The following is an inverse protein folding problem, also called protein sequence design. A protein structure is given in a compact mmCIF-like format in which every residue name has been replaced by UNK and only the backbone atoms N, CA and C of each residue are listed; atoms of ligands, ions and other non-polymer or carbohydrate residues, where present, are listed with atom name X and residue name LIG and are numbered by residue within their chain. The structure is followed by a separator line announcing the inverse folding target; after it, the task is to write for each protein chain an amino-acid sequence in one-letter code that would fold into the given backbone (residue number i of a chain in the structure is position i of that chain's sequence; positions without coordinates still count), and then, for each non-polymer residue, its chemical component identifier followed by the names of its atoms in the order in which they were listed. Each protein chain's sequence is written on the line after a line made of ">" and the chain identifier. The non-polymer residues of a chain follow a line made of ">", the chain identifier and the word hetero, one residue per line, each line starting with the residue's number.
data_IF_923296892210
#
_entry.id   IF_923296892210
#
_cell.length_a   1.000
_cell.length_b   1.000
_cell.length_c   1.000
_cell.angle_alpha   90.00
_cell.angle_beta   90.00
_cell.angle_gamma   90.00
#
_symmetry.space_group_name_H-M   'P 1'
#
loop_
_entity.id
_entity.type
_entity.pdbx_description
1 polymer ?
#
# COMPACT_ATOMS: atom_id res chain seq x y z
N UNK A 1 21.67 31.58 -19.09
CA UNK A 1 21.44 31.05 -18.20
C UNK A 1 20.77 30.88 -16.95
N UNK A 2 19.61 30.06 -17.43
CA UNK A 2 17.89 30.37 -15.94
C UNK A 2 18.78 30.01 -15.03
N UNK A 3 18.42 30.86 -14.20
CA UNK A 3 19.09 31.06 -12.81
C UNK A 3 17.76 29.58 -12.30
N UNK A 4 18.26 28.38 -11.45
CA UNK A 4 17.34 27.93 -10.83
C UNK A 4 16.78 28.12 -9.52
N UNK A 5 15.50 28.81 -9.64
CA UNK A 5 14.47 29.32 -8.82
C UNK A 5 14.42 28.23 -7.66
N UNK A 6 14.89 28.15 -6.36
CA UNK A 6 14.49 27.89 -5.25
C UNK A 6 13.60 27.87 -4.98
N UNK A 7 12.09 26.59 -5.30
CA UNK A 7 10.88 26.94 -4.58
C UNK A 7 10.72 25.92 -2.93
N UNK A 8 9.50 26.47 -2.79
CA UNK A 8 9.54 25.54 -1.18
C UNK A 8 8.07 24.35 -1.53
N UNK A 9 8.35 23.60 -1.48
CA UNK A 9 7.62 22.54 -1.48
C UNK A 9 6.69 22.65 0.41
N UNK A 10 5.46 22.82 0.51
CA UNK A 10 4.34 22.54 1.39
C UNK A 10 3.34 21.61 1.88
N UNK A 11 3.80 20.94 2.86
CA UNK A 11 2.76 19.74 2.81
C UNK A 11 2.22 19.61 4.14
N UNK A 12 0.84 19.51 4.22
CA UNK A 12 -0.23 18.63 5.43
C UNK A 12 0.03 17.63 5.49
N UNK A 13 0.44 17.16 6.81
CA UNK A 13 0.84 15.80 7.01
C UNK A 13 0.67 15.88 8.75
N UNK A 14 0.05 14.87 9.30
CA UNK A 14 0.12 14.12 10.68
C UNK A 14 1.56 14.38 11.75
N UNK A 15 1.38 15.45 12.86
CA UNK A 15 2.72 15.22 13.75
C UNK A 15 3.30 13.69 13.93
N UNK A 16 2.55 13.11 13.93
CA UNK A 16 3.11 11.71 14.61
C UNK A 16 4.00 10.80 13.28
N UNK A 17 3.36 11.02 12.08
CA UNK A 17 3.65 10.82 10.88
C UNK A 17 5.13 11.40 9.89
N UNK A 18 5.14 13.00 10.39
CA UNK A 18 5.92 13.52 10.48
C UNK A 18 7.16 13.32 11.40
N UNK A 19 7.34 12.54 12.87
CA UNK A 19 8.24 12.13 13.51
C UNK A 19 9.18 10.80 13.59
N UNK A 20 8.14 9.82 12.89
CA UNK A 20 8.17 8.75 12.24
C UNK A 20 9.48 8.63 11.14
N UNK A 21 8.31 9.48 10.25
CA UNK A 21 9.30 9.58 8.69
C UNK A 21 11.15 9.97 9.37
N UNK A 22 11.35 11.30 9.78
CA UNK A 22 12.48 11.79 10.63
C UNK A 22 13.31 10.82 11.18
N UNK A 23 12.70 9.95 11.73
CA UNK A 23 13.36 9.18 12.54
C UNK A 23 13.86 8.44 11.52
N UNK A 24 13.12 7.57 11.01
CA UNK A 24 13.63 6.72 9.80
C UNK A 24 14.48 7.33 9.02
N UNK A 25 14.30 8.45 8.17
CA UNK A 25 15.55 9.25 7.10
C UNK A 25 16.48 9.56 7.89
N UNK A 26 16.64 9.68 9.20
CA UNK A 26 17.67 9.93 10.08
C UNK A 26 18.92 9.14 10.61
N UNK A 27 18.51 7.66 10.08
CA UNK A 27 19.12 6.30 10.67
C UNK A 27 19.60 5.89 9.29
N UNK A 28 18.81 6.72 8.38
CA UNK A 28 19.49 6.59 6.57
C UNK A 28 20.70 7.60 6.13
N UNK A 29 21.07 8.59 7.24
CA UNK A 29 21.84 9.52 6.92
C UNK A 29 21.41 10.81 6.07
N UNK A 30 19.84 10.57 6.36
CA UNK A 30 19.25 11.45 5.47
C UNK A 30 18.11 12.90 5.95
N UNK A 31 17.97 13.65 5.55
CA UNK A 31 17.05 14.57 5.68
C UNK A 31 15.97 14.46 5.16
N UNK A 32 14.44 15.09 5.78
CA UNK A 32 13.43 15.11 4.96
C UNK A 32 13.23 15.83 3.36
N UNK A 33 14.27 16.86 3.77
CA UNK A 33 14.30 17.66 2.14
C UNK A 33 15.49 16.53 0.99
N UNK A 34 16.13 16.35 1.89
CA UNK A 34 16.80 15.00 0.88
C UNK A 34 15.79 14.04 0.16
N UNK A 35 14.82 13.34 1.49
CA UNK A 35 14.39 12.36 0.68
C UNK A 35 13.32 12.90 -0.24
N UNK A 36 12.91 13.55 0.20
CA UNK A 36 11.74 14.82 -0.79
C UNK A 36 12.01 15.00 -2.16
N UNK A 37 13.19 15.34 -2.01
CA UNK A 37 13.81 15.62 -3.43
C UNK A 37 14.33 14.50 -4.46
N UNK A 38 14.76 13.44 -3.86
CA UNK A 38 14.87 12.12 -4.54
C UNK A 38 13.31 11.90 -5.03
N UNK A 39 12.41 11.59 -3.94
CA UNK A 39 11.40 11.14 -4.53
C UNK A 39 10.77 11.71 -6.00
N UNK A 40 10.95 13.60 -5.68
CA UNK A 40 10.46 14.16 -7.21
C UNK A 40 11.56 13.75 -8.20
N UNK A 41 12.87 13.76 -8.02
CA UNK A 41 13.53 13.25 -8.81
C UNK A 41 13.48 11.66 -10.06
N UNK A 42 12.69 10.71 -8.83
CA UNK A 42 12.21 9.71 -9.27
C UNK A 42 11.17 9.88 -9.92
N UNK A 43 10.13 10.73 -9.92
CA UNK A 43 9.12 10.95 -10.22
C UNK A 43 8.87 11.41 -11.51
N UNK A 44 9.87 12.29 -11.73
CA UNK A 44 10.39 12.58 -12.98
C UNK A 44 10.90 12.00 -14.03
N UNK A 45 12.07 11.05 -13.59
CA UNK A 45 13.05 10.13 -14.11
C UNK A 45 11.73 8.70 -14.55
N UNK A 46 10.92 8.88 -14.07
CA UNK A 46 10.26 7.44 -14.00
C UNK A 46 8.72 7.84 -15.36
N UNK A 47 8.45 8.62 -15.09
CA UNK A 47 7.38 9.17 -15.18
C UNK A 47 6.14 8.55 -14.59
N UNK A 48 6.56 8.35 -13.65
CA UNK A 48 5.36 7.45 -12.80
C UNK A 48 5.56 7.46 -11.38
N UNK A 49 5.24 6.77 -10.19
CA UNK A 49 5.16 7.21 -9.20
C UNK A 49 6.26 6.09 -8.15
N UNK A 50 7.29 6.41 -7.40
CA UNK A 50 8.44 5.28 -7.71
C UNK A 50 8.27 4.52 -6.36
N UNK A 51 7.17 3.78 -6.50
CA UNK A 51 6.74 2.37 -5.88
C UNK A 51 5.28 2.05 -6.84
N UNK A 52 5.19 0.93 -6.41
CA UNK A 52 3.60 0.18 -7.21
C UNK A 52 2.51 0.20 -6.09
N UNK A 53 1.87 0.99 -6.10
CA UNK A 53 0.27 1.26 -5.95
C UNK A 53 -0.47 0.08 -5.90
N UNK A 54 -0.48 -0.54 -4.98
CA UNK A 54 -1.16 -2.01 -4.18
C UNK A 54 -2.13 -1.30 -3.92
N UNK A 55 -3.49 -1.42 -4.73
CA UNK A 55 -5.24 -1.32 -3.67
C UNK A 55 -4.52 -2.80 -2.80
N UNK A 56 -5.06 -2.76 -1.67
CA UNK A 56 -5.53 -4.07 -0.70
C UNK A 56 -6.63 -4.43 -1.79
N UNK A 57 -6.14 -6.28 -1.65
CA UNK A 57 -6.36 -6.84 -2.50
C UNK A 57 -7.88 -6.92 -2.51
N UNK A 58 -8.80 -6.80 -3.57
CA UNK A 58 -10.05 -7.68 -3.55
C UNK A 58 -9.74 -8.96 -4.12
N UNK A 59 -10.73 -9.65 -3.54
CA UNK A 59 -10.49 -11.10 -4.86
C UNK A 59 -11.45 -11.02 -5.76
N UNK A 60 -11.30 -10.19 -7.15
CA UNK A 60 -11.78 -9.96 -8.04
C UNK A 60 -11.41 -11.04 -9.09
N UNK A 61 -12.72 -12.14 -8.74
CA UNK A 61 -12.45 -13.53 -9.69
C UNK A 61 -12.69 -13.21 -11.02
N UNK A 62 -13.56 -12.13 -11.55
CA UNK A 62 -13.35 -11.45 -12.59
C UNK A 62 -12.12 -11.50 -13.34
N UNK A 63 -11.44 -11.26 -13.12
CA UNK A 63 -9.78 -10.56 -13.71
C UNK A 63 -8.78 -12.05 -13.76
N UNK A 64 -9.24 -13.11 -13.17
CA UNK A 64 -8.46 -14.01 -12.40
C UNK A 64 -8.33 -15.06 -14.22
N UNK A 65 -7.25 -15.62 -14.12
CA UNK A 65 -7.26 -16.92 -15.31
C UNK A 65 -7.74 -18.11 -14.74
N UNK A 66 -8.12 -19.33 -15.68
CA UNK A 66 -8.70 -20.37 -15.03
C UNK A 66 -7.92 -20.92 -14.19
N UNK A 67 -6.71 -20.97 -14.62
CA UNK A 67 -5.70 -22.02 -13.85
C UNK A 67 -5.48 -21.06 -12.48
N UNK A 68 -5.40 -19.47 -12.18
CA UNK A 68 -5.57 -18.94 -11.02
C UNK A 68 -6.36 -19.69 -9.88
N UNK A 69 -7.84 -19.26 -10.94
CA UNK A 69 -8.74 -19.37 -9.87
C UNK A 69 -8.82 -21.20 -9.73
N UNK A 70 -8.49 -22.08 -10.38
CA UNK A 70 -7.87 -23.39 -9.94
C UNK A 70 -7.37 -23.82 -8.59
N UNK A 71 -6.47 -22.77 -8.47
CA UNK A 71 -5.28 -23.11 -7.49
C UNK A 71 -5.73 -22.27 -6.36
N UNK A 72 -6.62 -21.24 -6.27
CA UNK A 72 -7.49 -20.43 -5.06
C UNK A 72 -8.32 -21.20 -4.63
N UNK A 73 -9.15 -22.35 -5.19
CA UNK A 73 -10.07 -23.25 -5.20
C UNK A 73 -9.64 -24.79 -4.47
N UNK A 74 -8.23 -25.47 -5.00
CA UNK A 74 -7.26 -26.38 -4.07
C UNK A 74 -6.89 -25.63 -2.77
N UNK A 75 -6.25 -24.37 -2.96
CA UNK A 75 -6.24 -24.01 -1.11
C UNK A 75 -7.78 -23.99 -0.28
N UNK A 76 -8.84 -23.58 -0.84
CA UNK A 76 -9.84 -23.44 -0.10
C UNK A 76 -10.12 -25.21 0.77
N UNK A 77 -10.09 -25.92 -1.03
CA UNK A 77 -10.13 -26.80 -0.09
C UNK A 77 -8.96 -27.38 1.04
N UNK A 78 -7.92 -27.13 1.14
CA UNK A 78 -7.07 -27.70 1.69
C UNK A 78 -7.19 -27.02 3.40
N UNK A 79 -7.81 -25.68 3.20
CA UNK A 79 -7.96 -25.34 4.33
C UNK A 79 -9.42 -25.49 4.76
N UNK A 80 -10.25 -26.04 4.38
CA UNK A 80 -11.38 -27.30 4.76
C UNK A 80 -10.93 -28.24 5.27
N UNK A 81 -10.43 -29.20 4.84
CA UNK A 81 -9.90 -30.33 5.70
C UNK A 81 -8.98 -29.96 6.63
N UNK A 82 -8.28 -29.24 6.76
CA UNK A 82 -7.46 -28.70 8.02
C UNK A 82 -8.05 -28.05 9.08
N UNK A 83 -9.35 -27.33 8.73
CA UNK A 83 -10.90 -27.28 9.88
C UNK A 83 -10.27 -25.72 9.84
N UNK A 84 -9.33 -24.59 8.71
CA UNK A 84 -8.93 -23.15 8.34
C UNK A 84 -10.41 -22.65 7.99
N UNK A 85 -12.11 -23.13 8.56
CA UNK A 85 -12.95 -22.03 8.16
C UNK A 85 -13.64 -21.65 8.91
N UNK A 86 -14.21 -20.41 8.57
CA UNK A 86 -15.45 -19.33 9.66
C UNK A 86 -16.52 -19.73 8.83
N UNK A 87 -17.48 -20.00 10.53
CA UNK A 87 -18.80 -19.86 9.81
C UNK A 87 -19.63 -18.89 9.28
N UNK A 88 -20.50 -18.82 8.53
CA UNK A 88 -21.38 -18.33 7.80
C UNK A 88 -21.96 -16.82 8.63
N UNK A 89 -21.91 -17.22 9.93
CA UNK A 89 -22.57 -15.98 11.39
C UNK A 89 -21.50 -15.43 11.33
N UNK A 90 -19.81 -15.87 11.50
CA UNK A 90 -18.93 -15.50 12.14
C UNK A 90 -18.27 -14.15 10.42
N UNK A 91 -18.31 -15.00 9.92
CA UNK A 91 -18.28 -13.69 8.25
C UNK A 91 -19.32 -12.81 8.39
N UNK A 92 -20.51 -13.03 8.37
CA UNK A 92 -21.17 -11.53 8.19
C UNK A 92 -21.65 -10.69 9.47
N UNK A 93 -21.14 -11.31 10.46
CA UNK A 93 -20.94 -10.14 11.96
C UNK A 93 -19.36 -9.69 11.63
N UNK A 94 -18.40 -10.43 10.92
CA UNK A 94 -16.97 -9.23 10.30
C UNK A 94 -17.43 -8.42 9.58
N UNK A 95 -18.11 -8.76 8.61
CA UNK A 95 -17.95 -7.88 7.43
C UNK A 95 -19.39 -6.83 7.73
N UNK A 96 -20.09 -6.97 8.02
CA UNK A 96 -21.41 -5.85 9.13
C UNK A 96 -20.50 -4.63 9.95
N UNK A 97 -19.40 -5.33 10.61
CA UNK A 97 -18.73 -4.24 11.69
C UNK A 97 -17.85 -3.60 10.72
N UNK A 98 -16.97 -4.04 10.02
CA UNK A 98 -16.07 -3.11 9.06
C UNK A 98 -17.16 -2.34 7.57
N UNK A 99 -18.41 -2.64 7.24
CA UNK A 99 -19.09 -1.91 6.66
C UNK A 99 -20.26 -0.78 7.39
N UNK A 100 -20.13 -0.70 8.41
CA UNK A 100 -20.96 0.22 9.41
C UNK A 100 -20.40 1.47 9.36
N UNK A 101 -19.89 1.82 8.78
CA UNK A 101 -19.02 3.34 8.92
C UNK A 101 -20.11 4.39 8.05
#
# INVERSE_FOLDING_TARGET
>A
MKTLANEIVRVRINDQLKNDAKAVLKSLGLTMSEAIRIFLKRVVDEKALPFVLRMPAHLDISQMSKDEIDQVFEASFKDFEAGRFRSAEEVFSHIKRITAK
#
